data_IF_204356318369
#
_entry.id   IF_204356318369
#
_cell.length_a   1.000
_cell.length_b   1.000
_cell.length_c   1.000
_cell.angle_alpha   90.00
_cell.angle_beta   90.00
_cell.angle_gamma   90.00
#
_symmetry.space_group_name_H-M   'P 1'
#
loop_
_entity.id
_entity.type
_entity.pdbx_description
1 polymer ?
#
# COMPACT_ATOMS: atom_id res chain seq x y z
N UNK A 1 -45.83 -12.87 38.16
CA UNK A 1 -45.18 -11.84 38.10
C UNK A 1 -44.48 -11.00 39.35
N UNK A 2 -43.06 -11.55 39.51
CA UNK A 2 -42.69 -11.32 41.00
C UNK A 2 -41.59 -10.11 40.63
N UNK A 3 -41.47 -8.79 41.11
CA UNK A 3 -40.91 -8.04 41.35
C UNK A 3 -39.68 -8.26 42.50
N UNK A 4 -38.92 -8.82 42.85
CA UNK A 4 -37.94 -8.88 43.58
C UNK A 4 -36.29 -7.92 43.15
N UNK A 5 -35.98 -6.81 44.05
CA UNK A 5 -35.54 -5.84 44.24
C UNK A 5 -34.64 -6.17 45.77
N UNK A 6 -33.31 -6.59 45.48
CA UNK A 6 -32.35 -6.38 46.73
C UNK A 6 -31.02 -6.78 45.74
N UNK A 7 -29.50 -5.78 46.49
CA UNK A 7 -28.94 -4.49 46.95
C UNK A 7 -27.99 -4.64 45.79
N UNK A 8 -27.56 -3.45 45.47
CA UNK A 8 -25.97 -2.96 45.61
C UNK A 8 -24.86 -3.39 46.85
N UNK A 9 -24.35 -4.10 46.41
CA UNK A 9 -22.91 -4.15 47.24
C UNK A 9 -21.96 -5.18 46.92
N UNK A 10 -20.40 -4.80 47.01
CA UNK A 10 -19.37 -5.75 46.82
C UNK A 10 -18.75 -6.01 45.48
N UNK A 11 -18.54 -5.52 44.75
CA UNK A 11 -17.12 -5.80 43.15
C UNK A 11 -16.10 -5.10 44.46
N UNK A 12 -15.65 -6.20 45.39
CA UNK A 12 -13.97 -5.83 45.50
C UNK A 12 -13.54 -7.51 45.47
N UNK A 13 -12.38 -7.07 44.66
CA UNK A 13 -11.34 -8.40 44.30
C UNK A 13 -11.45 -9.83 44.26
N UNK A 14 -11.48 -9.58 42.85
CA UNK A 14 -11.03 -10.93 42.03
C UNK A 14 -10.60 -10.75 40.79
N UNK A 15 -9.68 -10.78 40.39
CA UNK A 15 -8.71 -11.50 39.69
C UNK A 15 -6.98 -10.82 39.69
N UNK A 16 -6.59 -11.92 41.10
CA UNK A 16 -4.70 -11.74 40.64
C UNK A 16 -4.53 -11.86 39.41
N UNK A 17 -3.28 -11.34 39.34
CA UNK A 17 -2.07 -12.14 38.52
C UNK A 17 -1.93 -12.48 37.32
N UNK A 18 -2.04 -11.55 36.30
CA UNK A 18 -1.13 -11.82 35.05
C UNK A 18 -0.05 -11.42 35.17
N UNK A 19 0.97 -12.32 34.79
CA UNK A 19 1.70 -12.19 34.98
C UNK A 19 2.88 -11.23 34.03
N UNK A 20 2.94 -9.99 34.30
CA UNK A 20 3.57 -8.41 33.47
C UNK A 20 4.88 -9.37 33.36
N UNK A 21 5.71 -9.95 32.53
CA UNK A 21 6.76 -10.78 31.66
C UNK A 21 7.01 -11.06 30.73
N UNK A 22 7.16 -10.10 29.61
CA UNK A 22 8.14 -10.30 28.59
C UNK A 22 8.34 -9.13 28.16
N UNK A 23 9.81 -8.81 28.92
CA UNK A 23 10.86 -8.99 27.85
C UNK A 23 10.51 -7.93 26.27
N UNK A 24 11.18 -6.80 26.00
CA UNK A 24 11.65 -6.16 25.07
C UNK A 24 10.24 -6.38 24.13
N UNK A 25 9.35 -5.13 24.44
CA UNK A 25 8.70 -4.71 23.25
C UNK A 25 9.27 -3.58 22.91
N UNK A 26 10.02 -3.93 21.81
CA UNK A 26 10.96 -2.79 21.41
C UNK A 26 9.77 -1.67 20.34
N UNK A 27 9.43 -0.79 20.60
CA UNK A 27 8.72 -0.02 20.33
C UNK A 27 8.83 0.75 18.90
N UNK A 28 8.49 -0.83 17.71
CA UNK A 28 7.98 0.01 16.97
C UNK A 28 7.87 1.03 16.53
N UNK A 29 8.86 2.30 15.64
CA UNK A 29 8.40 3.43 15.22
C UNK A 29 7.05 3.30 14.58
N UNK A 30 6.15 3.56 14.22
CA UNK A 30 4.42 3.23 13.43
C UNK A 30 5.23 3.87 12.35
N UNK A 31 4.86 3.06 10.86
CA UNK A 31 4.77 4.02 10.07
C UNK A 31 4.27 5.59 9.92
N UNK A 32 4.76 6.74 9.72
CA UNK A 32 3.99 7.66 9.55
C UNK A 32 3.22 7.65 8.78
N UNK A 33 1.32 8.66 8.60
CA UNK A 33 0.97 8.70 7.84
C UNK A 33 1.67 9.42 6.25
N UNK A 34 1.24 9.13 5.59
CA UNK A 34 1.52 9.27 4.07
C UNK A 34 3.06 9.00 3.76
N UNK A 35 3.61 7.95 4.60
CA UNK A 35 4.67 7.48 4.38
C UNK A 35 4.52 5.74 3.15
N UNK A 36 5.23 5.69 2.14
CA UNK A 36 5.37 4.46 1.44
C UNK A 36 5.38 2.85 2.63
N UNK A 37 4.80 2.15 3.12
CA UNK A 37 5.12 1.45 4.16
C UNK A 37 6.24 0.09 3.62
N UNK A 38 6.34 -0.22 2.45
CA UNK A 38 7.25 -0.95 1.71
C UNK A 38 8.89 -0.63 2.32
N UNK A 39 8.76 1.09 1.89
CA UNK A 39 9.78 1.30 1.89
C UNK A 39 10.40 2.35 3.30
N UNK A 40 9.21 2.08 4.52
CA UNK A 40 9.67 2.92 5.53
C UNK A 40 10.77 2.59 6.52
N UNK A 41 11.69 2.75 7.27
CA UNK A 41 13.30 2.20 7.25
C UNK A 41 14.26 1.58 6.55
N UNK A 42 13.86 1.83 4.72
CA UNK A 42 14.46 1.12 4.02
C UNK A 42 15.37 2.37 3.25
N UNK A 43 14.31 3.51 2.75
CA UNK A 43 15.33 4.34 1.99
C UNK A 43 14.18 5.58 2.64
N UNK A 44 15.40 6.94 2.37
CA UNK A 44 14.29 8.11 3.02
C UNK A 44 14.73 9.54 1.87
N UNK A 45 13.96 10.12 1.57
CA UNK A 45 14.10 11.53 0.34
C UNK A 45 15.48 11.57 0.23
N UNK A 46 16.07 12.00 1.24
CA UNK A 46 17.05 12.71 1.52
C UNK A 46 18.59 11.17 0.85
N UNK A 47 18.47 10.46 1.46
CA UNK A 47 19.45 9.03 0.33
C UNK A 47 18.68 9.18 -1.05
N UNK A 48 17.59 8.69 -1.20
CA UNK A 48 17.07 8.76 -2.77
C UNK A 48 17.76 10.10 -3.64
N UNK A 49 17.88 11.24 -2.75
CA UNK A 49 18.50 12.33 -3.57
C UNK A 49 19.73 12.23 -3.31
N UNK A 50 20.21 11.54 -2.34
CA UNK A 50 21.83 11.27 -2.76
C UNK A 50 22.32 10.21 -3.50
N UNK A 51 21.74 9.33 -3.99
CA UNK A 51 21.17 8.06 -5.13
C UNK A 51 21.20 8.87 -6.28
N UNK A 52 20.06 9.56 -6.62
CA UNK A 52 19.93 10.39 -7.89
C UNK A 52 21.10 11.18 -8.43
N UNK A 53 21.53 11.73 -7.26
CA UNK A 53 23.03 12.41 -7.76
C UNK A 53 24.39 11.63 -7.93
N UNK A 54 23.98 10.22 -7.57
CA UNK A 54 25.26 8.88 -7.83
C UNK A 54 26.39 9.35 -7.06
N UNK A 55 25.71 10.26 -5.71
CA UNK A 55 27.28 9.62 -4.70
C UNK A 55 26.79 8.46 -4.31
N UNK A 56 27.92 7.60 -3.75
CA UNK A 56 28.42 6.11 -3.45
C UNK A 56 28.55 6.10 -2.16
N UNK A 57 28.64 7.09 -1.31
CA UNK A 57 29.09 7.38 0.24
C UNK A 57 27.57 7.73 0.90
N UNK A 58 26.87 7.02 0.73
CA UNK A 58 25.61 7.69 1.80
C UNK A 58 25.50 6.45 2.71
N UNK A 59 25.55 6.47 4.32
CA UNK A 59 24.98 5.24 5.08
C UNK A 59 23.34 5.73 5.15
N UNK A 60 22.20 5.01 4.14
CA UNK A 60 20.73 4.59 4.55
C UNK A 60 20.53 3.51 5.45
N UNK A 61 21.27 3.59 6.15
CA UNK A 61 20.88 2.55 7.32
C UNK A 61 20.12 2.49 8.55
N UNK A 62 19.18 2.20 8.95
CA UNK A 62 18.34 2.93 10.38
C UNK A 62 18.72 1.90 11.26
N UNK A 63 18.87 2.12 12.21
CA UNK A 63 19.28 1.58 13.65
C UNK A 63 17.77 1.14 14.45
N UNK A 64 17.14 0.14 15.06
CA UNK A 64 16.18 -0.52 15.38
C UNK A 64 15.14 0.27 16.60
N UNK A 65 16.53 1.34 17.38
CA UNK A 65 15.79 2.54 17.94
C UNK A 65 15.69 3.62 17.16
N UNK A 66 15.98 4.24 16.18
CA UNK A 66 16.44 5.18 15.71
C UNK A 66 15.05 5.38 14.59
N UNK A 67 14.61 6.49 14.22
CA UNK A 67 13.81 7.16 13.59
C UNK A 67 14.33 7.84 12.65
N UNK A 68 15.64 7.66 12.42
CA UNK A 68 16.59 8.49 11.05
C UNK A 68 17.91 7.17 10.90
N UNK A 69 17.89 7.75 9.58
CA UNK A 69 19.10 6.83 9.13
C UNK A 69 20.82 7.08 9.87
N UNK A 70 21.47 6.71 9.64
CA UNK A 70 23.17 7.04 9.50
C UNK A 70 23.53 7.99 9.21
N UNK A 71 23.31 8.44 7.48
CA UNK A 71 23.40 9.49 6.87
C UNK A 71 22.46 10.79 7.51
N UNK A 72 21.39 10.47 7.75
CA UNK A 72 20.65 11.79 8.54
C UNK A 72 21.24 12.18 9.60
N UNK A 73 21.53 11.37 10.29
CA UNK A 73 22.06 11.53 11.94
C UNK A 73 23.18 11.84 12.10
N UNK A 74 23.97 11.69 10.65
CA UNK A 74 25.65 12.42 11.08
C UNK A 74 25.43 13.56 10.45
N UNK A 75 24.43 14.33 9.18
CA UNK A 75 24.69 15.30 9.45
C UNK A 75 23.06 16.16 10.04
N UNK A 76 22.79 15.75 10.79
CA UNK A 76 21.85 16.09 12.20
C UNK A 76 20.87 17.09 11.50
N UNK A 77 19.67 16.12 10.53
CA UNK A 77 19.35 16.38 9.34
C UNK A 77 17.76 15.78 9.71
N UNK A 78 16.69 16.56 9.15
CA UNK A 78 15.38 15.57 9.05
C UNK A 78 15.68 14.22 8.53
N UNK A 79 15.42 13.59 8.70
CA UNK A 79 14.79 11.78 7.95
C UNK A 79 13.27 11.40 7.53
N UNK A 80 13.37 12.25 6.53
CA UNK A 80 11.93 11.97 6.13
C UNK A 80 11.26 10.63 5.11
N UNK A 81 10.79 9.76 5.45
CA UNK A 81 10.43 8.59 4.84
C UNK A 81 9.74 9.03 3.10
N UNK A 82 10.03 8.02 2.33
CA UNK A 82 9.16 8.49 1.07
C UNK A 82 8.13 8.51 1.06
N UNK A 83 7.31 9.18 0.05
CA UNK A 83 5.78 9.46 0.17
C UNK A 83 5.26 7.93 -0.24
N UNK A 84 4.25 8.16 0.42
CA UNK A 84 3.13 6.39 -0.51
C UNK A 84 2.98 6.22 -1.94
N UNK A 85 3.12 7.80 -2.47
CA UNK A 85 2.45 7.66 -4.46
C UNK A 85 3.90 7.73 -4.76
N UNK A 86 4.82 7.22 -4.07
CA UNK A 86 6.29 6.31 -5.02
C UNK A 86 6.63 5.56 -5.46
N UNK A 87 5.18 4.20 -5.16
CA UNK A 87 4.92 2.98 -5.28
C UNK A 87 6.13 2.17 -6.30
N UNK A 88 5.44 2.93 -7.63
CA UNK A 88 5.96 2.23 -8.85
C UNK A 88 7.70 2.76 -8.87
N UNK A 89 7.67 4.12 -8.48
CA UNK A 89 9.25 4.47 -8.90
C UNK A 89 9.83 3.83 -7.75
N UNK A 90 10.01 3.43 -6.60
CA UNK A 90 10.61 2.73 -5.86
C UNK A 90 11.23 0.83 -6.52
N UNK A 91 9.59 0.85 -6.71
CA UNK A 91 9.98 -0.52 -7.65
C UNK A 91 10.78 -0.63 -8.81
N UNK A 92 10.86 -0.03 -9.14
CA UNK A 92 11.89 0.04 -10.05
C UNK A 92 13.62 0.60 -9.95
N UNK A 93 13.07 1.28 -8.92
CA UNK A 93 14.44 1.66 -8.21
C UNK A 93 15.00 0.47 -7.49
N UNK A 94 14.33 -0.59 -6.72
CA UNK A 94 14.61 -2.22 -6.25
C UNK A 94 14.98 -3.03 -7.35
N UNK A 95 14.41 -2.75 -8.62
CA UNK A 95 14.53 -3.65 -9.68
C UNK A 95 15.99 -3.29 -10.09
N UNK A 96 16.38 -2.13 -10.60
CA UNK A 96 17.36 -1.57 -11.11
C UNK A 96 18.57 -2.18 -9.95
N UNK A 97 18.40 -1.75 -8.71
CA UNK A 97 19.04 -2.33 -7.53
C UNK A 97 19.62 -3.69 -7.14
N UNK A 98 18.66 -4.77 -7.75
CA UNK A 98 18.59 -6.15 -7.56
C UNK A 98 19.38 -6.73 -9.12
N UNK A 99 19.49 -5.70 -10.40
CA UNK A 99 19.52 -6.00 -11.42
C UNK A 99 21.15 -7.23 -11.99
N UNK A 100 21.19 -8.43 -12.01
CA UNK A 100 22.49 -8.89 -12.55
C UNK A 100 22.66 -8.55 -13.89
N UNK A 101 23.81 -8.26 -14.00
CA UNK A 101 24.88 -7.46 -13.43
C UNK A 101 24.36 -6.00 -13.00
N UNK A 102 24.92 -5.43 -12.29
CA UNK A 102 24.23 -4.56 -11.12
C UNK A 102 24.91 -3.17 -12.33
N UNK A 103 24.06 -2.62 -12.81
CA UNK A 103 24.37 -1.15 -13.37
C UNK A 103 23.78 -0.17 -12.71
N UNK A 104 25.25 0.94 -12.56
CA UNK A 104 24.74 1.84 -11.51
C UNK A 104 24.14 2.97 -12.26
N UNK A 105 24.22 3.29 -13.57
CA UNK A 105 23.76 3.85 -14.17
C UNK A 105 22.13 4.51 -14.55
N UNK A 106 21.62 2.48 -14.42
CA UNK A 106 20.03 2.33 -14.14
C UNK A 106 19.55 2.62 -12.50
N UNK A 107 20.65 1.99 -12.03
CA UNK A 107 20.23 2.84 -10.05
C UNK A 107 20.04 4.22 -10.23
N UNK A 108 21.13 4.97 -10.71
CA UNK A 108 20.69 6.60 -10.74
C UNK A 108 19.51 6.93 -11.81
N UNK A 109 19.22 6.55 -12.93
CA UNK A 109 18.40 6.47 -13.70
C UNK A 109 17.03 6.81 -13.24
N UNK A 110 16.93 5.39 -12.52
CA UNK A 110 15.19 4.92 -11.66
C UNK A 110 15.80 5.90 -10.36
N UNK A 111 16.60 6.27 -9.51
CA UNK A 111 16.50 7.09 -8.46
C UNK A 111 16.23 8.41 -8.70
N UNK A 112 16.81 9.19 -10.07
CA UNK A 112 16.64 10.44 -10.55
C UNK A 112 15.06 10.65 -10.96
N UNK A 113 14.41 9.18 -11.50
CA UNK A 113 12.75 9.45 -12.02
C UNK A 113 12.08 9.78 -10.29
N UNK A 114 12.24 8.83 -9.75
CA UNK A 114 11.12 8.77 -8.54
C UNK A 114 11.76 10.47 -7.82
N UNK A 115 12.93 10.87 -8.21
CA UNK A 115 13.02 12.25 -7.22
C UNK A 115 12.61 13.12 -7.96
N UNK A 116 12.41 13.12 -9.24
CA UNK A 116 11.49 14.01 -10.40
C UNK A 116 10.39 14.00 -10.13
N UNK A 117 9.77 12.94 -9.79
CA UNK A 117 8.37 12.35 -9.46
C UNK A 117 7.97 12.62 -7.84
N UNK A 118 9.02 12.56 -6.64
CA UNK A 118 8.99 13.47 -5.43
C UNK A 118 8.88 15.06 -5.72
N UNK A 119 10.02 15.44 -6.67
CA UNK A 119 9.86 17.43 -6.69
C UNK A 119 8.64 17.85 -6.94
N UNK A 120 7.93 17.10 -8.64
CA UNK A 120 6.45 17.49 -8.83
C UNK A 120 5.66 17.40 -8.06
N UNK A 121 5.41 16.31 -7.32
CA UNK A 121 4.69 16.09 -6.57
C UNK A 121 4.50 17.24 -5.23
N UNK A 122 5.82 17.33 -5.19
CA UNK A 122 5.71 18.31 -3.60
C UNK A 122 5.66 19.49 -4.28
N UNK A 123 5.79 20.55 -5.46
CA UNK A 123 5.29 21.81 -6.11
C UNK A 123 3.52 21.48 -6.34
N UNK A 124 3.36 20.45 -6.49
CA UNK A 124 1.97 20.44 -6.88
C UNK A 124 1.20 20.47 -5.38
N UNK A 125 1.54 20.21 -4.31
CA UNK A 125 0.94 20.07 -3.25
C UNK A 125 0.32 21.77 -2.67
N UNK A 126 -0.61 21.67 -2.28
CA UNK A 126 -1.09 23.03 -1.89
C UNK A 126 -0.52 23.84 -0.65
N UNK A 127 -0.46 25.26 -0.19
CA UNK A 127 0.34 25.53 0.96
C UNK A 127 -0.85 25.46 2.17
N UNK A 128 -0.19 24.55 2.73
CA UNK A 128 -1.46 24.61 3.95
C UNK A 128 -1.72 25.27 4.82
N UNK A 129 -2.37 26.19 5.72
CA UNK A 129 -2.39 27.08 6.67
C UNK A 129 -2.34 25.84 8.26
N UNK A 130 -2.60 24.84 8.00
CA UNK A 130 -2.40 24.01 9.64
C UNK A 130 -2.37 22.26 9.33
N UNK A 131 -2.35 21.90 10.10
CA UNK A 131 -2.14 20.51 9.98
C UNK A 131 -3.21 19.76 9.98
N UNK A 132 -4.23 20.04 10.26
CA UNK A 132 -5.61 19.73 9.75
C UNK A 132 -6.47 20.25 8.53
N UNK A 133 -5.76 21.13 8.10
CA UNK A 133 -5.85 21.36 6.72
C UNK A 133 -5.25 20.15 5.56
N UNK A 134 -4.16 20.19 6.10
CA UNK A 134 -3.20 18.99 4.86
C UNK A 134 -3.55 17.21 5.56
N UNK A 135 -3.78 17.31 6.92
CA UNK A 135 -4.65 15.88 6.87
C UNK A 135 -5.84 15.79 6.54
N UNK A 136 -6.75 16.30 6.27
CA UNK A 136 -7.84 16.82 5.18
C UNK A 136 -7.69 16.41 3.65
N UNK A 137 -6.65 17.15 3.70
CA UNK A 137 -6.00 16.90 1.90
C UNK A 137 -5.68 15.55 1.71
N UNK A 138 -4.91 15.12 2.75
CA UNK A 138 -4.54 13.59 2.61
C UNK A 138 -5.60 13.08 2.69
N UNK A 139 -6.88 13.06 3.00
CA UNK A 139 -7.80 11.78 3.19
C UNK A 139 -8.38 12.13 2.17
N UNK A 140 -8.77 13.57 1.43
CA UNK A 140 -9.52 13.77 0.10
C UNK A 140 -9.17 12.71 -1.01
N UNK A 141 -7.20 12.96 -0.83
CA UNK A 141 -6.53 12.16 -1.59
C UNK A 141 -6.53 10.99 -2.02
N UNK A 142 -6.92 10.09 -0.73
CA UNK A 142 -7.11 8.43 -0.41
C UNK A 142 -8.10 8.42 -0.61
N UNK A 143 -8.87 9.09 -0.49
CA UNK A 143 -10.47 8.62 -1.45
C UNK A 143 -10.68 8.70 -2.30
N UNK A 144 -10.12 9.82 -3.07
CA UNK A 144 -9.91 9.93 -4.42
C UNK A 144 -9.40 8.25 -5.29
N UNK A 145 -7.84 8.37 -4.64
CA UNK A 145 -7.32 7.02 -5.13
C UNK A 145 -8.14 6.05 -5.30
N UNK A 146 -8.58 5.45 -4.04
CA UNK A 146 -9.92 4.28 -3.77
C UNK A 146 -10.80 4.23 -4.92
N UNK A 147 -11.71 5.36 -5.09
CA UNK A 147 -12.37 5.63 -5.99
C UNK A 147 -12.13 5.30 -7.74
N UNK A 148 -10.84 5.96 -7.58
CA UNK A 148 -10.11 5.89 -8.96
C UNK A 148 -9.70 4.14 -8.95
N UNK A 149 -9.41 3.32 -8.53
CA UNK A 149 -9.40 1.98 -8.19
C UNK A 149 -10.35 1.30 -8.51
N UNK A 150 -11.59 1.61 -7.72
CA UNK A 150 -12.90 0.53 -7.51
C UNK A 150 -13.39 1.09 -9.27
N UNK A 151 -13.12 2.23 -9.90
CA UNK A 151 -13.79 2.47 -11.38
C UNK A 151 -12.79 1.20 -12.69
N UNK A 152 -11.97 1.46 -12.31
CA UNK A 152 -10.95 0.48 -13.00
C UNK A 152 -11.07 -0.46 -12.71
N UNK A 153 -11.40 -1.34 -11.36
CA UNK A 153 -11.90 -2.80 -11.78
C UNK A 153 -13.74 -2.94 -12.18
N UNK A 154 -14.20 -1.99 -11.86
CA UNK A 154 -15.83 -1.66 -12.84
C UNK A 154 -15.34 -1.72 -14.23
N UNK A 155 -14.97 -1.22 -14.85
CA UNK A 155 -14.99 -0.89 -16.34
C UNK A 155 -13.92 -2.42 -16.17
N UNK A 156 -13.10 -2.92 -15.55
CA UNK A 156 -12.50 -4.49 -16.14
C UNK A 156 -13.59 -5.50 -16.38
N UNK A 157 -14.61 -5.48 -15.23
CA UNK A 157 -15.43 -6.34 -15.01
C UNK A 157 -16.37 -6.02 -16.22
N UNK A 158 -17.12 -4.94 -16.50
CA UNK A 158 -17.94 -4.27 -17.91
C UNK A 158 -17.11 -5.24 -18.74
N UNK A 159 -16.16 -4.49 -19.12
CA UNK A 159 -15.78 -5.23 -20.73
C UNK A 159 -15.27 -6.88 -20.33
N UNK A 160 -15.13 -7.64 -19.33
CA UNK A 160 -15.08 -9.15 -19.38
C UNK A 160 -16.78 -9.44 -19.82
N UNK A 161 -17.87 -9.00 -18.80
CA UNK A 161 -19.28 -8.98 -18.94
C UNK A 161 -19.63 -8.97 -20.22
N UNK A 162 -19.32 -7.95 -21.30
CA UNK A 162 -19.15 -7.60 -22.99
C UNK A 162 -18.96 -9.12 -23.57
N UNK A 163 -17.48 -9.03 -23.18
CA UNK A 163 -16.95 -10.38 -24.15
C UNK A 163 -17.64 -11.95 -23.81
N UNK A 164 -18.02 -11.95 -22.66
CA UNK A 164 -18.77 -12.98 -22.18
C UNK A 164 -20.13 -12.95 -22.81
N UNK A 165 -20.92 -12.16 -22.90
CA UNK A 165 -22.58 -11.60 -23.83
C UNK A 165 -21.86 -11.93 -25.12
N UNK A 166 -21.48 -11.16 -25.88
CA UNK A 166 -20.71 -11.61 -27.33
C UNK A 166 -20.23 -13.22 -27.73
N UNK A 167 -20.15 -13.94 -26.30
CA UNK A 167 -20.25 -15.06 -26.98
C UNK A 167 -21.30 -16.09 -26.65
N UNK A 168 -22.17 -15.50 -25.96
CA UNK A 168 -23.55 -16.59 -25.89
C UNK A 168 -23.90 -16.70 -27.14
N UNK A 169 -24.10 -15.77 -28.16
CA UNK A 169 -25.12 -16.46 -29.04
C UNK A 169 -24.24 -17.68 -30.08
N UNK A 170 -22.70 -17.98 -30.05
CA UNK A 170 -22.37 -18.65 -30.90
C UNK A 170 -22.29 -20.31 -29.53
N UNK A 171 -22.64 -19.75 -28.78
CA UNK A 171 -22.76 -21.50 -27.54
C UNK A 171 -23.68 -21.93 -27.46
N UNK A 172 -25.09 -20.70 -27.78
CA UNK A 172 -26.41 -21.40 -28.05
C UNK A 172 -26.28 -22.07 -29.53
N UNK A 173 -25.81 -21.32 -30.20
CA UNK A 173 -25.99 -22.07 -31.84
C UNK A 173 -25.23 -23.66 -31.68
N UNK A 174 -23.81 -23.74 -31.03
CA UNK A 174 -23.57 -25.02 -30.48
C UNK A 174 -24.99 -25.81 -29.82
N UNK A 175 -25.32 -25.65 -28.75
CA UNK A 175 -26.08 -26.37 -28.26
C UNK A 175 -27.46 -26.78 -29.20
N UNK A 176 -28.12 -25.56 -29.91
CA UNK A 176 -29.34 -26.11 -30.52
C UNK A 176 -28.83 -27.19 -31.33
N UNK A 177 -27.74 -26.88 -32.31
CA UNK A 177 -27.30 -27.74 -32.76
C UNK A 177 -26.80 -29.06 -32.81
N UNK A 178 -26.17 -29.53 -31.65
CA UNK A 178 -26.56 -30.49 -30.61
C UNK A 178 -27.36 -31.12 -30.41
N UNK A 179 -28.25 -30.05 -29.36
CA UNK A 179 -29.54 -30.85 -29.55
C UNK A 179 -30.66 -31.64 -30.27
N UNK A 180 -30.31 -30.86 -31.62
CA UNK A 180 -30.80 -31.22 -33.10
C UNK A 180 -30.49 -32.67 -33.60
N UNK A 181 -29.22 -33.11 -32.98
CA UNK A 181 -28.65 -34.46 -33.83
C UNK A 181 -29.25 -35.54 -32.86
N UNK A 182 -29.95 -35.27 -31.62
CA UNK A 182 -29.99 -36.46 -30.53
C UNK A 182 -31.25 -37.32 -30.97
N UNK A 183 -31.19 -38.64 -30.95
CA UNK A 183 -32.38 -39.40 -31.67
C UNK A 183 -33.43 -39.41 -31.09
N UNK A 184 -34.31 -39.24 -31.83
CA UNK A 184 -36.04 -39.34 -31.30
C UNK A 184 -36.46 -40.52 -30.69
N UNK A 185 -36.42 -40.74 -29.03
CA UNK A 185 -37.14 -42.16 -28.52
C UNK A 185 -38.22 -42.39 -29.30
N UNK A 186 -38.53 -43.44 -29.78
CA UNK A 186 -39.54 -44.35 -29.80
C UNK A 186 -40.68 -44.69 -29.40
N UNK A 187 -42.02 -43.74 -29.48
CA UNK A 187 -42.60 -44.35 -28.09
C UNK A 187 -43.20 -45.42 -28.12
N UNK A 188 -42.87 -45.91 -27.15
CA UNK A 188 -43.93 -47.20 -26.78
C UNK A 188 -45.39 -47.81 -26.73
N UNK A 189 -45.15 -48.43 -27.44
CA UNK A 189 -46.95 -48.62 -28.11
C UNK A 189 -47.65 -49.59 -26.32
#
# INVERSE_FOLDING_TARGET
>A
MSTGRYPLQDIHNLNERIPFKSKESTMLVPTPSGALTVAFHVLCLRCLRAKARGIQSHDCVWSSTSSKCGYCTAQHSPCVPLPWFLGEEFAALLAAEEATPLILAEVVAAATEANRVALLAAQSVPKFRSEAERDLYEEARATRAALELGLAQIRSSLRRLRTEQESVPALLGELVAAVGKLPTAAAPA
#
